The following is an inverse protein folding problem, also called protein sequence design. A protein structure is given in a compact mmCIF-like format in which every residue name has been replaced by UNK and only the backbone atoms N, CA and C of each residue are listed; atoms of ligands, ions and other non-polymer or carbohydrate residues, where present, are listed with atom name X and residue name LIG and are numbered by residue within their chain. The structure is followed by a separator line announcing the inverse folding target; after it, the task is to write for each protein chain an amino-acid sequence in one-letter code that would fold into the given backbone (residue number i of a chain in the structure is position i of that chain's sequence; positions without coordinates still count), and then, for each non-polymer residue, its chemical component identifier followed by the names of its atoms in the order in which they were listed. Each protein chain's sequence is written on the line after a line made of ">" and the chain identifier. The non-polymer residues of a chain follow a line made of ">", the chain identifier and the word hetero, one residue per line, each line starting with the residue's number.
data_IF_174050211994
#
_entry.id   IF_174050211994
#
_cell.length_a   1.000
_cell.length_b   1.000
_cell.length_c   1.000
_cell.angle_alpha   90.00
_cell.angle_beta   90.00
_cell.angle_gamma   90.00
#
_symmetry.space_group_name_H-M   'P 1'
#
loop_
_entity.id
_entity.type
_entity.pdbx_description
1 polymer ?
#
# COMPACT_ATOMS: atom_id res chain seq x y z
N UNK A 1 25.53 58.94 3.58
CA UNK A 1 24.17 59.58 3.21
C UNK A 1 23.21 58.19 2.75
N UNK A 2 22.60 57.72 4.44
CA UNK A 2 21.72 56.69 4.23
C UNK A 2 21.63 55.21 3.23
N UNK A 3 22.61 54.73 3.74
CA UNK A 3 21.98 52.91 3.46
C UNK A 3 21.52 52.24 4.56
N UNK A 4 20.56 52.93 5.55
CA UNK A 4 19.32 53.12 5.78
C UNK A 4 18.03 53.14 5.42
N UNK A 5 17.98 53.08 4.10
CA UNK A 5 16.57 53.20 3.48
C UNK A 5 16.23 52.30 2.69
N UNK A 6 17.37 51.55 2.29
CA UNK A 6 17.08 50.04 1.23
C UNK A 6 17.10 48.99 1.92
N UNK A 7 17.59 48.94 3.28
CA UNK A 7 17.69 47.73 4.28
C UNK A 7 15.76 47.38 4.45
N UNK A 8 14.60 48.07 4.57
CA UNK A 8 13.19 47.55 4.45
C UNK A 8 12.89 46.87 3.26
N UNK A 9 13.05 47.24 1.89
CA UNK A 9 13.02 46.45 0.63
C UNK A 9 13.34 45.46 0.26
N UNK A 10 14.91 45.11 0.79
CA UNK A 10 15.35 43.99 0.42
C UNK A 10 14.54 42.85 1.00
N UNK A 11 14.40 43.50 2.65
CA UNK A 11 14.10 42.51 3.41
C UNK A 11 12.62 41.86 2.78
N UNK A 12 11.99 42.89 2.31
CA UNK A 12 10.34 42.67 2.11
C UNK A 12 10.31 41.61 0.18
N UNK A 13 11.29 41.91 -0.11
CA UNK A 13 11.29 40.63 -1.39
C UNK A 13 11.83 39.45 -0.92
N UNK A 14 12.84 39.51 0.41
CA UNK A 14 13.33 37.69 0.56
C UNK A 14 11.98 37.34 1.33
N UNK A 15 10.97 37.76 2.36
CA UNK A 15 9.92 37.32 2.96
C UNK A 15 9.12 37.04 1.37
N UNK A 16 9.22 37.70 0.52
CA UNK A 16 8.00 37.00 -0.63
C UNK A 16 8.53 35.89 -1.11
N UNK A 17 10.11 36.33 -1.44
CA UNK A 17 10.81 34.75 -1.94
C UNK A 17 10.32 33.59 -1.00
N UNK A 18 11.00 33.61 0.39
CA UNK A 18 10.57 32.50 1.22
C UNK A 18 9.65 32.03 0.80
N UNK A 19 8.13 33.06 1.20
CA UNK A 19 7.17 32.65 1.03
C UNK A 19 6.17 32.11 -0.54
N UNK A 20 6.72 31.93 -1.41
CA UNK A 20 6.92 31.29 -2.16
C UNK A 20 7.29 29.93 -2.05
N UNK A 21 8.93 30.14 -1.54
CA UNK A 21 9.47 28.79 -1.99
C UNK A 21 8.53 27.94 -0.49
N UNK A 22 8.11 28.17 0.43
CA UNK A 22 7.57 27.90 1.26
C UNK A 22 6.02 26.99 0.29
N UNK A 23 5.69 27.73 -0.36
CA UNK A 23 4.36 27.55 -0.88
C UNK A 23 4.40 26.12 -1.98
N UNK A 24 5.49 26.23 -2.59
CA UNK A 24 6.03 25.20 -3.67
C UNK A 24 6.52 23.99 -2.90
N UNK A 25 7.50 24.39 -2.14
CA UNK A 25 7.92 22.79 -1.13
C UNK A 25 6.43 22.33 -0.39
N UNK A 26 5.80 23.00 0.14
CA UNK A 26 4.31 22.97 0.52
C UNK A 26 3.65 21.61 -1.01
N UNK A 27 3.80 22.15 -2.09
CA UNK A 27 2.54 21.63 -2.77
C UNK A 27 3.57 20.31 -3.39
N UNK A 28 4.76 20.37 -3.33
CA UNK A 28 6.11 19.44 -3.68
C UNK A 28 5.89 18.18 -2.69
N UNK A 29 5.78 18.29 -1.84
CA UNK A 29 5.36 17.41 0.16
C UNK A 29 4.41 16.66 -0.44
N UNK A 30 3.11 17.38 -0.77
CA UNK A 30 1.81 16.91 -0.78
C UNK A 30 1.85 15.76 -1.93
N UNK A 31 2.47 16.47 -2.89
CA UNK A 31 2.42 15.29 -4.26
C UNK A 31 2.93 14.26 -4.42
N UNK A 32 4.33 14.55 -3.31
CA UNK A 32 4.86 13.42 -2.86
C UNK A 32 4.24 12.34 -2.11
N UNK A 33 3.54 12.86 -0.92
CA UNK A 33 3.02 11.93 -0.24
C UNK A 33 1.52 11.19 -0.92
N UNK A 34 0.81 11.82 -1.97
CA UNK A 34 -0.08 11.78 -2.62
C UNK A 34 0.71 10.48 -3.44
N UNK A 35 1.52 10.46 -4.18
CA UNK A 35 2.78 9.50 -5.17
C UNK A 35 3.06 8.32 -4.49
N UNK A 36 3.37 8.53 -2.92
CA UNK A 36 3.98 7.17 -2.22
C UNK A 36 2.60 6.85 -1.76
N UNK A 37 1.78 7.27 -1.01
CA UNK A 37 0.35 6.38 -0.69
C UNK A 37 -0.25 5.23 -1.88
N UNK A 38 -0.37 6.02 -3.52
CA UNK A 38 -0.73 6.19 -4.65
C UNK A 38 0.09 4.33 -4.77
N UNK A 39 1.39 4.63 -4.98
CA UNK A 39 2.27 3.37 -4.97
C UNK A 39 2.42 2.21 -4.21
N UNK A 40 2.26 2.73 -2.56
CA UNK A 40 1.73 1.93 -1.61
C UNK A 40 0.54 1.12 -1.31
N UNK A 41 -0.67 1.88 -1.96
CA UNK A 41 -1.81 0.91 -2.35
C UNK A 41 -2.23 -0.13 -3.52
N UNK A 42 -1.21 0.17 -4.18
CA UNK A 42 -0.81 -0.54 -5.49
C UNK A 42 0.18 -1.33 -5.51
N UNK A 43 0.73 -1.40 -4.49
CA UNK A 43 1.70 -2.80 -4.06
C UNK A 43 1.40 -3.46 -2.98
N UNK A 44 0.19 -2.94 -2.18
CA UNK A 44 -0.86 -3.92 -1.26
C UNK A 44 -1.56 -4.55 -1.78
N UNK A 45 -2.41 -3.79 -2.73
CA UNK A 45 -3.46 -4.25 -3.29
C UNK A 45 -2.55 -5.78 -4.33
N UNK A 46 -1.87 -5.10 -5.05
CA UNK A 46 -1.20 -6.02 -6.08
C UNK A 46 -0.34 -7.38 -5.63
N UNK A 47 0.03 -7.56 -3.94
CA UNK A 47 0.05 -8.76 -3.46
C UNK A 47 -0.68 -9.14 -2.58
N UNK A 48 -1.79 -8.79 -2.21
CA UNK A 48 -2.84 -10.09 -2.30
C UNK A 48 -3.31 -10.50 -3.26
N UNK A 49 -3.48 -10.24 -4.34
CA UNK A 49 -3.90 -10.14 -5.62
C UNK A 49 -2.98 -11.80 -5.58
N UNK A 50 -1.82 -11.90 -5.69
CA UNK A 50 -0.72 -12.65 -5.85
C UNK A 50 -1.00 -13.92 -4.86
N UNK A 51 -0.77 -13.16 -3.58
CA UNK A 51 -1.14 -14.13 -2.49
C UNK A 51 -2.41 -15.39 -2.93
N UNK A 52 -3.12 -14.38 -3.31
CA UNK A 52 -4.62 -15.53 -3.42
C UNK A 52 -4.43 -16.31 -5.07
N UNK A 53 -3.69 -15.64 -5.77
CA UNK A 53 -3.59 -16.33 -7.40
C UNK A 53 -2.44 -17.51 -6.96
N UNK A 54 -1.41 -17.80 -6.01
CA UNK A 54 -0.66 -18.79 -5.57
C UNK A 54 -1.83 -20.24 -4.92
N UNK A 55 -2.26 -19.23 -3.94
CA UNK A 55 -3.04 -20.34 -3.32
C UNK A 55 -3.83 -21.32 -3.70
N UNK A 56 -5.00 -20.35 -5.03
CA UNK A 56 -5.35 -21.09 -6.21
C UNK A 56 -4.68 -21.98 -6.80
N UNK A 57 -3.99 -21.52 -7.40
CA UNK A 57 -2.97 -22.27 -8.02
C UNK A 57 -2.30 -23.72 -7.58
N UNK A 58 -1.73 -23.45 -6.16
CA UNK A 58 -1.39 -24.62 -5.64
C UNK A 58 -2.98 -25.22 -5.02
N UNK A 59 -3.96 -24.83 -4.54
CA UNK A 59 -5.04 -25.83 -4.11
C UNK A 59 -5.54 -26.62 -6.03
N UNK A 60 -5.58 -25.96 -6.91
CA UNK A 60 -5.88 -26.57 -7.99
C UNK A 60 -4.72 -27.68 -8.40
N UNK A 61 -3.35 -27.42 -8.37
CA UNK A 61 -2.32 -28.26 -9.07
C UNK A 61 -2.45 -29.58 -8.46
N UNK A 62 -2.40 -29.24 -6.51
CA UNK A 62 -2.68 -30.38 -5.62
C UNK A 62 -3.85 -31.61 -6.17
N UNK A 63 -5.20 -30.96 -6.08
CA UNK A 63 -6.30 -31.46 -6.43
C UNK A 63 -6.07 -32.12 -7.76
N UNK A 64 -5.77 -31.61 -8.93
CA UNK A 64 -5.29 -32.33 -10.38
C UNK A 64 -4.62 -33.32 -10.03
N UNK A 65 -3.07 -33.38 -9.32
CA UNK A 65 -2.38 -34.43 -9.05
C UNK A 65 -3.31 -35.83 -8.09
N UNK A 66 -3.97 -35.31 -7.69
CA UNK A 66 -4.83 -35.98 -6.70
C UNK A 66 -5.28 -36.84 -7.35
N UNK A 67 -6.40 -35.90 -8.43
CA UNK A 67 -7.56 -36.65 -9.16
C UNK A 67 -7.01 -37.78 -10.69
N UNK A 68 -5.63 -37.71 -10.61
CA UNK A 68 -4.97 -38.15 -11.48
C UNK A 68 -4.25 -39.34 -11.36
N UNK A 69 -3.91 -39.40 -9.55
CA UNK A 69 -3.76 -40.92 -9.04
C UNK A 69 -4.54 -41.64 -8.73
N UNK A 70 -5.86 -41.07 -8.06
CA UNK A 70 -7.31 -41.64 -7.92
C UNK A 70 -7.93 -42.28 -8.68
N UNK A 71 -8.10 -41.33 -10.21
CA UNK A 71 -8.77 -41.70 -11.58
C UNK A 71 -10.00 -41.19 -10.89
N UNK A 72 -10.25 -40.13 -10.51
CA UNK A 72 -11.63 -39.63 -9.87
C UNK A 72 -11.70 -38.36 -10.91
N UNK A 73 -12.53 -38.73 -11.49
CA UNK A 73 -13.72 -37.34 -12.16
C UNK A 73 -13.15 -36.09 -11.72
N UNK A 74 -13.40 -35.17 -11.76
CA UNK A 74 -12.45 -34.01 -11.20
C UNK A 74 -12.99 -33.14 -10.04
N UNK A 75 -13.52 -33.98 -9.40
CA UNK A 75 -13.81 -33.83 -7.87
C UNK A 75 -12.97 -33.07 -6.67
N UNK A 76 -11.58 -33.84 -6.95
CA UNK A 76 -10.67 -33.47 -5.65
C UNK A 76 -10.12 -32.15 -6.28
N UNK A 77 -10.04 -31.51 -7.21
CA UNK A 77 -9.76 -30.43 -8.12
C UNK A 77 -10.90 -29.66 -8.05
N UNK A 78 -12.18 -29.64 -7.81
CA UNK A 78 -13.18 -28.74 -7.33
C UNK A 78 -13.20 -28.78 -5.71
N UNK A 79 -12.57 -29.67 -5.18
CA UNK A 79 -12.71 -29.38 -3.57
C UNK A 79 -11.26 -28.62 -3.40
N UNK A 80 -10.22 -29.03 -4.14
CA UNK A 80 -9.17 -28.43 -4.23
C UNK A 80 -8.99 -26.88 -4.32
N UNK A 81 -10.03 -26.70 -5.42
CA UNK A 81 -10.11 -25.04 -5.69
C UNK A 81 -10.81 -24.24 -4.37
N UNK A 82 -11.64 -24.94 -3.66
CA UNK A 82 -12.54 -24.15 -2.62
C UNK A 82 -11.23 -24.08 -1.63
N UNK A 83 -10.42 -25.45 -1.30
CA UNK A 83 -9.56 -25.30 0.13
C UNK A 83 -8.63 -24.44 -0.90
N UNK A 84 -7.98 -23.88 -1.28
CA UNK A 84 -7.14 -22.92 -2.46
C UNK A 84 -7.63 -21.44 -1.95
N UNK A 85 -8.98 -21.14 -1.95
CA UNK A 85 -9.30 -19.90 -2.09
C UNK A 85 -9.77 -19.77 -0.86
N UNK A 86 -10.24 -20.46 0.17
CA UNK A 86 -10.33 -20.45 1.55
C UNK A 86 -8.81 -20.35 2.12
N UNK A 87 -7.91 -21.34 1.99
CA UNK A 87 -6.20 -20.97 2.30
C UNK A 87 -5.95 -19.35 1.92
N UNK A 88 -6.32 -18.65 0.55
CA UNK A 88 -6.55 -17.43 0.27
C UNK A 88 -6.80 -16.48 1.00
N UNK A 89 -8.04 -16.14 1.24
CA UNK A 89 -8.95 -15.55 2.24
C UNK A 89 -8.30 -15.56 3.81
N UNK A 90 -8.08 -17.11 4.01
CA UNK A 90 -7.15 -16.51 5.39
C UNK A 90 -5.79 -15.41 5.24
N UNK A 91 -5.17 -15.96 4.38
CA UNK A 91 -4.16 -15.03 4.18
C UNK A 91 -4.20 -13.60 4.46
N UNK A 92 -5.51 -13.29 3.39
CA UNK A 92 -6.10 -11.91 3.09
C UNK A 92 -6.03 -10.88 4.27
N UNK A 93 -7.35 -12.07 5.42
CA UNK A 93 -7.51 -11.70 6.60
C UNK A 93 -6.93 -11.39 7.46
N UNK A 94 -5.63 -12.16 8.07
CA UNK A 94 -4.54 -11.67 8.27
C UNK A 94 -3.78 -10.59 7.91
N UNK A 95 -3.47 -10.13 6.69
CA UNK A 95 -2.96 -9.12 6.04
C UNK A 95 -3.39 -7.87 6.22
N UNK A 96 -4.86 -7.52 6.47
CA UNK A 96 -5.72 -6.69 6.51
C UNK A 96 -5.51 -6.63 8.16
N UNK A 97 -5.81 -7.49 9.15
CA UNK A 97 -5.47 -7.33 10.48
C UNK A 97 -4.24 -6.76 10.66
N UNK A 98 -3.11 -7.10 9.96
CA UNK A 98 -1.73 -6.64 10.25
C UNK A 98 -1.69 -5.28 9.96
N UNK A 99 -2.61 -4.67 9.00
CA UNK A 99 -2.62 -3.44 8.81
C UNK A 99 -3.53 -2.01 9.26
N UNK A 100 -4.33 -2.96 10.32
CA UNK A 100 -5.20 -2.58 11.24
C UNK A 100 -4.45 -2.13 12.29
N UNK A 101 -4.10 -3.18 12.90
CA UNK A 101 -3.06 -3.06 14.19
C UNK A 101 -1.66 -2.32 14.07
N UNK A 102 -1.43 -1.96 13.28
CA UNK A 102 -0.34 -0.91 12.83
C UNK A 102 -0.82 0.74 13.06
N UNK A 103 -2.16 0.87 12.85
CA UNK A 103 -2.95 1.78 13.22
C UNK A 103 -3.29 2.72 14.64
N UNK A 104 -3.92 1.36 15.17
CA UNK A 104 -3.73 1.16 16.81
C UNK A 104 -2.86 2.02 17.70
N UNK A 105 -1.72 1.19 17.11
CA UNK A 105 -0.56 1.65 17.58
C UNK A 105 -0.23 3.08 17.67
N UNK A 106 -0.25 3.67 16.36
CA UNK A 106 0.07 5.05 16.26
C UNK A 106 -0.59 6.01 16.74
N UNK A 107 -2.15 5.96 16.75
CA UNK A 107 -2.96 6.74 17.81
C UNK A 107 -2.25 6.73 19.50
N UNK A 108 -1.79 6.08 19.99
CA UNK A 108 -1.84 5.76 21.58
C UNK A 108 -0.13 6.73 21.62
N UNK A 109 0.47 6.50 20.61
CA UNK A 109 1.60 7.91 21.10
C UNK A 109 1.43 9.33 20.56
N UNK A 110 0.03 9.65 19.96
CA UNK A 110 0.25 10.68 20.05
C UNK A 110 -1.23 11.77 20.92
N UNK A 111 -1.78 10.84 21.58
CA UNK A 111 -2.11 10.65 22.97
C UNK A 111 -1.63 11.97 24.18
#
# INVERSE_FOLDING_TARGET
>A
MTDEDDLPKASDELERLAARLEVERRQAKIEQEIRRTATSALGGGFRIAVEMLAALAVGTGLGYMADRMLGTLPWIMVAGIFLGFAAGMRNMIRSAERMHAKRDGEDDKTG
#
